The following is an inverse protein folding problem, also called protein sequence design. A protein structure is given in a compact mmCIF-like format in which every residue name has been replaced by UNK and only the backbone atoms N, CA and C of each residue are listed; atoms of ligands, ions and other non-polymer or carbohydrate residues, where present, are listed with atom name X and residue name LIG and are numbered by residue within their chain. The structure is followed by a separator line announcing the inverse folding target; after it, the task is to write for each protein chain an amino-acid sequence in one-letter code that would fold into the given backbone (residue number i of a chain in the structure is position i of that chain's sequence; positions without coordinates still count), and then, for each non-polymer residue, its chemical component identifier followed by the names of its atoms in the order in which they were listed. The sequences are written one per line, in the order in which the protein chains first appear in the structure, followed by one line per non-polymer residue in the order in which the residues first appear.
data_IF_084182840276
#
_entry.id   IF_084182840276
#
_cell.length_a   1.000
_cell.length_b   1.000
_cell.length_c   1.000
_cell.angle_alpha   90.00
_cell.angle_beta   90.00
_cell.angle_gamma   90.00
#
_symmetry.space_group_name_H-M   'P 1'
#
loop_
_entity.id
_entity.type
_entity.pdbx_description
1 polymer ?
#
# COMPACT_ATOMS: atom_id res chain seq x y z
N UNK A 1 17.78 76.28 -46.08
CA UNK A 1 18.67 75.50 -47.14
C UNK A 1 18.17 74.14 -47.52
N UNK A 2 17.28 74.14 -48.39
CA UNK A 2 16.73 72.44 -48.89
C UNK A 2 16.06 71.40 -48.10
N UNK A 3 14.72 71.44 -48.11
CA UNK A 3 14.00 70.12 -47.59
C UNK A 3 14.27 68.93 -48.82
N UNK A 4 14.44 67.81 -48.85
CA UNK A 4 14.36 66.82 -49.24
C UNK A 4 13.24 66.08 -48.95
N UNK A 5 12.11 65.73 -49.57
CA UNK A 5 10.85 65.15 -49.75
C UNK A 5 11.03 63.62 -49.77
N UNK A 6 11.06 62.21 -49.10
CA UNK A 6 10.86 60.99 -50.11
C UNK A 6 9.99 60.38 -49.54
N UNK A 7 9.43 59.91 -50.52
CA UNK A 7 7.71 59.33 -50.89
C UNK A 7 7.95 58.21 -51.10
N UNK A 8 6.91 57.41 -50.12
CA UNK A 8 7.31 55.65 -49.62
C UNK A 8 5.84 55.39 -50.24
N UNK A 9 5.78 54.23 -51.21
CA UNK A 9 5.46 53.11 -52.04
C UNK A 9 4.73 52.52 -51.46
N UNK A 10 3.59 52.70 -51.28
CA UNK A 10 2.59 51.33 -50.56
C UNK A 10 2.14 50.38 -51.28
N UNK A 11 2.64 49.56 -51.82
CA UNK A 11 2.22 47.88 -52.68
C UNK A 11 1.35 47.21 -51.28
N UNK A 12 -0.11 47.08 -51.90
CA UNK A 12 -0.97 46.50 -51.65
C UNK A 12 -1.03 44.74 -52.05
N UNK A 13 -0.63 43.94 -51.27
CA UNK A 13 -0.43 42.38 -51.30
C UNK A 13 -2.00 41.90 -51.29
N UNK A 14 -2.82 41.97 -52.67
CA UNK A 14 -4.15 40.78 -52.24
C UNK A 14 -3.95 39.58 -52.27
N UNK A 15 -4.08 39.03 -50.71
CA UNK A 15 -4.22 37.01 -50.85
C UNK A 15 -5.74 36.75 -51.13
N UNK A 16 -5.59 36.24 -52.23
CA UNK A 16 -7.00 35.42 -53.10
C UNK A 16 -7.19 33.87 -51.77
N UNK A 17 -7.71 33.51 -50.73
CA UNK A 17 -7.83 32.74 -50.22
C UNK A 17 -8.85 31.38 -50.97
N UNK A 18 -8.15 30.80 -51.42
CA UNK A 18 -9.28 29.76 -52.08
C UNK A 18 -9.71 28.68 -50.87
N UNK A 19 -10.88 28.26 -50.61
CA UNK A 19 -11.81 27.91 -49.94
C UNK A 19 -12.24 26.64 -50.44
N UNK A 20 -10.93 25.56 -50.68
CA UNK A 20 -11.82 24.37 -50.45
C UNK A 20 -12.23 23.22 -49.53
N UNK A 21 -13.59 22.85 -50.18
CA UNK A 21 -14.55 22.44 -49.16
C UNK A 21 -14.88 20.82 -49.59
N UNK A 22 -14.82 19.99 -48.63
CA UNK A 22 -14.47 18.46 -48.79
C UNK A 22 -16.11 18.29 -48.94
N UNK A 23 -16.03 17.50 -50.22
CA UNK A 23 -17.48 17.15 -50.86
C UNK A 23 -18.39 15.71 -49.64
N UNK A 24 -17.73 15.26 -49.03
CA UNK A 24 -18.38 14.33 -48.02
C UNK A 24 -18.54 15.03 -46.50
N UNK A 25 -19.52 14.84 -46.34
CA UNK A 25 -19.87 14.60 -44.85
C UNK A 25 -19.77 13.30 -44.36
N UNK A 26 -18.98 12.97 -43.29
CA UNK A 26 -19.50 11.55 -42.76
C UNK A 26 -20.69 11.41 -42.04
N UNK A 27 -21.47 10.34 -42.15
CA UNK A 27 -22.16 10.22 -41.38
C UNK A 27 -22.33 10.75 -39.70
N UNK A 28 -23.35 11.15 -39.37
CA UNK A 28 -23.68 11.64 -38.43
C UNK A 28 -23.50 10.56 -37.19
N UNK A 29 -22.42 10.52 -36.21
CA UNK A 29 -22.05 9.77 -35.30
C UNK A 29 -23.47 9.11 -34.62
N UNK A 30 -23.59 7.80 -34.74
CA UNK A 30 -24.80 7.64 -33.50
C UNK A 30 -23.98 6.78 -32.59
N UNK A 31 -24.90 7.99 -31.19
CA UNK A 31 -24.37 7.55 -29.94
C UNK A 31 -25.46 6.19 -29.99
N UNK A 32 -24.39 4.88 -30.49
CA UNK A 32 -24.92 4.09 -29.52
C UNK A 32 -24.58 3.90 -28.01
N UNK A 33 -25.32 4.24 -27.15
CA UNK A 33 -25.05 3.75 -25.79
C UNK A 33 -24.54 2.58 -25.44
N UNK A 34 -22.75 2.17 -25.67
CA UNK A 34 -22.63 1.77 -24.77
C UNK A 34 -22.88 1.69 -23.63
N UNK A 35 -24.00 0.50 -23.57
CA UNK A 35 -23.77 0.15 -21.83
C UNK A 35 -22.35 -0.33 -21.28
N UNK A 36 -22.69 -0.11 -20.02
CA UNK A 36 -21.07 -0.09 -19.39
C UNK A 36 -20.11 -1.04 -19.66
N UNK A 37 -19.38 -0.50 -20.69
CA UNK A 37 -17.93 -1.39 -20.43
C UNK A 37 -17.25 -1.42 -19.15
N UNK A 38 -17.38 -2.63 -19.06
CA UNK A 38 -16.37 -3.13 -18.04
C UNK A 38 -14.85 -3.32 -18.96
N UNK A 39 -13.99 -2.79 -18.29
CA UNK A 39 -12.32 -3.15 -18.67
C UNK A 39 -12.53 -4.79 -18.45
N UNK A 40 -11.62 -4.88 -19.58
CA UNK A 40 -11.52 -6.62 -19.84
C UNK A 40 -10.40 -6.62 -19.20
N UNK A 41 -10.95 -7.85 -18.03
CA UNK A 41 -10.16 -8.73 -17.02
C UNK A 41 -9.60 -9.68 -17.94
N UNK A 42 -8.29 -9.78 -17.68
CA UNK A 42 -8.22 -11.63 -18.13
C UNK A 42 -8.60 -12.74 -17.41
N UNK A 43 -8.43 -13.56 -18.24
CA UNK A 43 -8.90 -15.22 -17.89
C UNK A 43 -8.09 -15.18 -16.11
N UNK A 44 -6.91 -15.36 -16.38
CA UNK A 44 -6.74 -16.09 -15.02
C UNK A 44 -6.57 -15.47 -13.94
N UNK A 45 -7.83 -14.25 -13.74
CA UNK A 45 -7.84 -13.65 -12.72
C UNK A 45 -8.75 -13.80 -12.02
N UNK A 46 -9.35 -14.40 -11.04
CA UNK A 46 -10.45 -14.84 -10.14
C UNK A 46 -11.80 -14.01 -10.38
N UNK A 47 -12.92 -14.29 -11.07
CA UNK A 47 -13.89 -13.10 -11.25
C UNK A 47 -14.36 -13.20 -9.86
N UNK A 48 -14.51 -14.06 -9.25
CA UNK A 48 -15.57 -14.58 -8.14
C UNK A 48 -15.16 -13.25 -7.11
N UNK A 49 -13.83 -13.26 -6.56
CA UNK A 49 -13.41 -11.85 -5.51
C UNK A 49 -14.01 -10.70 -6.23
N UNK A 50 -14.29 -10.53 -7.74
CA UNK A 50 -14.93 -8.76 -7.80
C UNK A 50 -16.25 -8.51 -7.10
N UNK A 51 -16.96 -9.99 -6.94
CA UNK A 51 -18.51 -9.83 -6.86
C UNK A 51 -18.52 -9.59 -5.14
N UNK A 52 -19.31 -8.52 -4.89
CA UNK A 52 -20.00 -8.13 -3.27
C UNK A 52 -19.76 -9.69 -2.05
N UNK A 53 -19.21 -9.54 -1.16
CA UNK A 53 -18.93 -10.85 -0.08
C UNK A 53 -19.82 -10.43 1.05
N UNK A 54 -20.00 -11.40 2.07
CA UNK A 54 -20.69 -11.00 3.04
C UNK A 54 -19.75 -12.98 3.92
N UNK A 55 -18.49 -12.02 4.75
CA UNK A 55 -17.77 -13.04 5.45
C UNK A 55 -17.75 -12.42 7.03
N UNK A 56 -17.71 -13.17 8.58
CA UNK A 56 -17.83 -12.74 9.71
C UNK A 56 -18.84 -11.09 9.99
N UNK A 57 -19.79 -11.28 9.21
CA UNK A 57 -20.65 -10.45 9.12
C UNK A 57 -20.28 -8.73 8.86
N UNK A 58 -19.62 -9.14 7.85
CA UNK A 58 -18.65 -7.83 6.99
C UNK A 58 -19.32 -7.84 5.81
N UNK A 59 -20.03 -6.88 5.57
CA UNK A 59 -20.24 -6.23 4.17
C UNK A 59 -19.24 -6.02 3.32
N UNK A 60 -18.60 -6.80 2.04
CA UNK A 60 -17.62 -6.28 1.31
C UNK A 60 -17.92 -5.52 -0.16
N UNK A 61 -17.70 -4.32 -0.30
CA UNK A 61 -18.38 -3.68 -1.49
C UNK A 61 -17.54 -4.98 -2.66
N UNK A 62 -17.80 -4.56 -4.25
CA UNK A 62 -17.66 -4.94 -5.26
C UNK A 62 -16.62 -4.44 -5.57
N UNK A 63 -15.38 -4.58 -6.17
CA UNK A 63 -14.45 -3.63 -6.92
C UNK A 63 -14.47 -4.23 -8.81
N UNK A 64 -14.69 -3.42 -8.74
CA UNK A 64 -14.21 -3.27 -10.38
C UNK A 64 -12.58 -3.41 -11.18
N UNK A 65 -11.95 -3.46 -9.99
CA UNK A 65 -10.35 -3.94 -10.05
C UNK A 65 -10.49 -5.06 -10.79
N UNK A 66 -9.48 -5.79 -11.67
CA UNK A 66 -9.54 -6.94 -12.31
C UNK A 66 -8.95 -7.85 -11.18
N UNK A 67 -7.97 -7.59 -10.41
CA UNK A 67 -7.50 -8.32 -9.22
C UNK A 67 -7.48 -7.82 -8.23
N UNK A 68 -8.65 -7.83 -7.25
CA UNK A 68 -9.09 -7.45 -5.93
C UNK A 68 -8.33 -7.74 -5.58
N UNK A 69 -8.18 -7.41 -4.05
CA UNK A 69 -7.60 -7.82 -2.81
C UNK A 69 -8.58 -9.13 -2.16
N UNK A 70 -7.93 -10.39 -1.97
CA UNK A 70 -8.72 -11.10 -1.18
C UNK A 70 -9.55 -10.75 0.05
N UNK A 71 -10.98 -10.95 0.05
CA UNK A 71 -12.02 -10.60 0.47
C UNK A 71 -11.86 -11.25 2.01
N UNK A 72 -11.38 -12.65 2.15
CA UNK A 72 -11.21 -12.82 3.65
C UNK A 72 -10.09 -12.11 4.45
N UNK A 73 -9.26 -11.84 3.46
CA UNK A 73 -7.68 -10.83 4.33
C UNK A 73 -8.63 -9.18 4.42
N UNK A 74 -9.57 -8.82 3.56
CA UNK A 74 -10.28 -7.23 4.55
C UNK A 74 -11.00 -7.90 5.22
N UNK A 75 -11.60 -9.15 5.43
CA UNK A 75 -12.13 -9.29 6.72
C UNK A 75 -11.45 -9.80 8.16
N UNK A 76 -10.31 -9.97 8.01
CA UNK A 76 -9.32 -10.09 8.95
C UNK A 76 -8.59 -8.71 9.35
N UNK A 77 -8.51 -8.05 8.36
CA UNK A 77 -7.91 -6.63 8.45
C UNK A 77 -8.84 -5.68 9.22
N UNK A 78 -9.81 -5.86 8.75
CA UNK A 78 -11.66 -4.89 9.38
C UNK A 78 -12.03 -5.23 10.98
N UNK A 79 -11.34 -6.80 11.30
CA UNK A 79 -12.17 -7.19 12.62
C UNK A 79 -11.29 -7.48 13.28
N UNK A 80 -9.90 -7.74 13.22
CA UNK A 80 -8.16 -8.27 13.61
C UNK A 80 -8.58 -10.18 13.31
N UNK A 81 -7.53 -10.30 13.46
CA UNK A 81 -7.39 -11.94 13.05
C UNK A 81 -8.10 -12.57 14.47
N UNK A 82 -7.97 -12.04 15.33
CA UNK A 82 -8.83 -12.43 16.56
C UNK A 82 -10.23 -12.78 16.50
N UNK A 83 -11.05 -11.74 16.16
CA UNK A 83 -12.60 -11.89 15.94
C UNK A 83 -13.46 -12.13 15.11
N UNK A 84 -12.27 -13.21 13.58
CA UNK A 84 -12.72 -13.34 12.65
C UNK A 84 -12.83 -15.16 12.73
N UNK A 85 -13.69 -15.84 11.98
CA UNK A 85 -14.14 -17.76 12.50
C UNK A 85 -12.69 -18.29 11.41
N UNK A 86 -12.39 -19.07 12.12
CA UNK A 86 -11.67 -20.51 11.79
C UNK A 86 -11.21 -20.50 10.57
N UNK A 87 -12.85 -20.70 9.78
CA UNK A 87 -12.86 -20.84 8.52
C UNK A 87 -12.24 -19.02 7.60
N UNK A 88 -12.62 -18.49 8.23
CA UNK A 88 -11.96 -17.01 7.21
C UNK A 88 -10.41 -17.17 7.71
N UNK A 89 -10.04 -17.26 8.49
CA UNK A 89 -8.51 -17.52 8.93
C UNK A 89 -7.76 -18.78 7.88
N UNK A 90 -8.79 -19.90 7.41
CA UNK A 90 -8.65 -20.53 6.73
C UNK A 90 -8.21 -20.38 4.95
N UNK A 91 -8.76 -19.52 4.53
CA UNK A 91 -8.67 -18.66 3.25
C UNK A 91 -7.90 -17.86 3.49
N UNK A 92 -6.83 -17.34 4.52
CA UNK A 92 -6.06 -16.66 4.55
C UNK A 92 -4.30 -16.85 4.45
N UNK A 93 -3.69 -15.89 4.62
CA UNK A 93 -2.10 -16.15 4.94
C UNK A 93 -1.40 -15.64 5.86
N UNK A 94 -2.37 -15.23 6.76
CA UNK A 94 -2.24 -13.96 7.71
C UNK A 94 -1.91 -15.09 9.29
N UNK A 95 -0.89 -14.87 10.19
CA UNK A 95 -0.76 -15.78 11.26
C UNK A 95 -1.82 -15.25 12.13
N UNK A 96 -2.20 -16.29 13.35
CA UNK A 96 -3.55 -15.80 13.95
C UNK A 96 -3.14 -14.59 14.76
N UNK A 97 -2.22 -14.20 15.21
CA UNK A 97 -1.69 -13.41 16.20
C UNK A 97 -1.12 -11.81 14.88
N UNK A 98 -1.60 -11.75 13.29
CA UNK A 98 -0.88 -10.93 13.21
C UNK A 98 -1.44 -9.70 13.26
N UNK A 99 -2.77 -9.54 13.60
CA UNK A 99 -3.81 -8.30 13.97
C UNK A 99 -4.59 -8.38 14.93
N UNK A 100 -4.46 -8.26 16.24
CA UNK A 100 -5.14 -8.45 17.13
C UNK A 100 -5.90 -6.88 17.72
N UNK A 101 -7.18 -6.99 17.35
CA UNK A 101 -8.09 -5.94 17.96
C UNK A 101 -9.11 -6.19 19.07
N UNK A 102 -8.85 -5.28 20.23
CA UNK A 102 -9.10 -5.81 21.28
C UNK A 102 -9.88 -4.12 21.95
N UNK A 103 -10.25 -4.30 23.29
CA UNK A 103 -10.69 -3.22 23.92
C UNK A 103 -11.72 -1.98 23.72
N UNK A 104 -12.82 -1.55 23.45
CA UNK A 104 -13.52 -0.50 23.15
C UNK A 104 -13.29 0.88 24.18
N UNK A 105 -12.37 1.45 24.02
CA UNK A 105 -11.84 2.52 25.46
C UNK A 105 -12.55 3.51 25.37
N UNK A 106 -13.17 3.87 24.84
CA UNK A 106 -14.14 5.23 24.44
C UNK A 106 -14.98 4.90 24.61
N UNK A 107 -15.69 3.93 24.52
CA UNK A 107 -16.90 3.32 24.25
C UNK A 107 -17.97 4.03 22.98
N UNK A 108 -17.06 4.07 21.85
CA UNK A 108 -18.16 4.43 20.05
C UNK A 108 -18.00 3.25 19.52
N UNK A 109 -17.79 1.78 19.74
CA UNK A 109 -18.46 0.66 19.24
C UNK A 109 -17.29 -0.24 18.69
N UNK A 110 -15.98 0.40 18.58
CA UNK A 110 -14.92 -0.30 17.62
C UNK A 110 -13.44 -0.34 18.83
N UNK A 111 -12.82 -1.43 18.39
CA UNK A 111 -11.41 -1.56 19.02
C UNK A 111 -10.80 -0.67 19.31
N UNK A 112 -9.88 0.24 19.84
CA UNK A 112 -9.15 0.71 20.71
C UNK A 112 -7.67 0.17 20.83
N UNK A 113 -7.56 -1.07 20.94
CA UNK A 113 -6.10 -1.41 21.38
C UNK A 113 -6.11 -2.10 20.56
N UNK A 114 -4.99 -1.73 19.66
CA UNK A 114 -4.64 -2.60 18.36
C UNK A 114 -2.97 -3.20 18.16
N UNK A 115 -3.13 -4.40 18.31
CA UNK A 115 -1.42 -4.99 18.04
C UNK A 115 -1.57 -5.34 16.76
N UNK A 116 0.02 -5.11 16.24
CA UNK A 116 -0.16 -5.36 14.87
C UNK A 116 1.34 -6.24 14.79
N UNK A 117 1.43 -7.17 14.20
CA UNK A 117 3.11 -7.86 13.47
C UNK A 117 3.10 -7.50 12.14
N UNK A 118 4.29 -7.05 12.24
CA UNK A 118 5.12 -7.00 11.05
C UNK A 118 6.25 -7.98 11.07
N UNK A 119 6.77 -8.39 9.67
CA UNK A 119 7.64 -9.25 9.00
C UNK A 119 8.71 -8.26 8.15
N UNK A 120 10.22 -8.81 8.17
CA UNK A 120 10.64 -8.13 6.69
C UNK A 120 11.17 -9.68 6.18
N UNK A 121 10.94 -8.78 4.79
CA UNK A 121 10.51 -9.95 4.10
C UNK A 121 11.52 -9.46 2.54
N UNK A 122 12.37 -10.36 1.62
CA UNK A 122 13.10 -9.96 0.60
C UNK A 122 11.55 -10.23 -0.58
N UNK A 123 12.05 -9.56 -1.47
CA UNK A 123 10.85 -9.78 -2.59
C UNK A 123 11.68 -10.54 -3.57
N UNK A 124 12.41 -11.50 -3.01
CA UNK A 124 12.93 -12.62 -4.39
C UNK A 124 11.93 -13.78 -4.64
N UNK A 125 11.86 -13.97 -6.31
CA UNK A 125 11.12 -15.71 -6.34
C UNK A 125 10.85 -15.32 -7.85
N UNK A 126 10.05 -16.63 -8.06
CA UNK A 126 9.67 -16.78 -9.39
C UNK A 126 8.64 -16.11 -9.95
N UNK A 127 8.46 -15.47 -10.75
CA UNK A 127 6.92 -14.58 -11.72
C UNK A 127 6.40 -16.02 -12.92
N UNK A 128 5.16 -15.72 -13.02
CA UNK A 128 4.55 -16.23 -13.93
C UNK A 128 4.93 -15.30 -15.20
N UNK A 129 5.31 -15.06 -15.34
CA UNK A 129 5.90 -13.60 -16.62
C UNK A 129 7.44 -14.10 -16.55
N UNK A 130 8.69 -14.29 -15.92
CA UNK A 130 9.84 -14.82 -16.35
C UNK A 130 10.20 -16.29 -15.67
N UNK A 131 11.20 -16.96 -16.45
CA UNK A 131 11.96 -18.03 -16.38
C UNK A 131 12.67 -18.53 -15.09
N UNK A 132 13.54 -17.62 -15.32
CA UNK A 132 14.07 -17.46 -14.04
C UNK A 132 13.89 -16.78 -12.96
N UNK A 133 14.34 -16.90 -11.23
CA UNK A 133 14.04 -16.32 -10.16
C UNK A 133 14.38 -15.17 -10.31
N UNK A 134 13.42 -13.89 -10.04
CA UNK A 134 13.81 -12.57 -9.84
C UNK A 134 14.60 -12.65 -8.82
N UNK A 135 15.62 -11.90 -8.30
CA UNK A 135 16.74 -11.77 -7.24
C UNK A 135 16.58 -10.29 -7.23
N UNK A 136 15.84 -9.67 -8.79
CA UNK A 136 16.93 -7.96 -8.78
C UNK A 136 15.68 -7.40 -9.59
N UNK A 137 15.18 -6.34 -9.89
CA UNK A 137 14.15 -5.34 -10.54
C UNK A 137 14.55 -3.95 -11.62
N UNK A 138 14.76 -4.29 -12.51
CA UNK A 138 15.05 -3.22 -13.34
C UNK A 138 14.28 -2.40 -13.03
N UNK A 139 14.61 -0.89 -13.14
CA UNK A 139 14.53 -0.03 -12.29
C UNK A 139 14.94 1.37 -13.13
N UNK A 140 16.03 0.93 -14.23
CA UNK A 140 16.70 1.99 -15.06
C UNK A 140 17.93 1.27 -15.68
N UNK A 141 18.40 1.14 -17.18
CA UNK A 141 19.72 0.60 -17.55
C UNK A 141 20.75 0.35 -17.07
N UNK A 142 21.35 -0.46 -16.47
CA UNK A 142 22.20 -0.93 -15.52
C UNK A 142 21.39 -1.05 -13.85
N UNK A 143 20.43 -0.34 -13.56
CA UNK A 143 20.35 -0.44 -12.42
C UNK A 143 19.23 -1.50 -12.00
N UNK A 144 19.39 -2.81 -11.04
CA UNK A 144 18.79 -3.86 -10.41
C UNK A 144 19.00 -4.13 -9.09
N UNK A 145 18.16 -2.71 -8.20
CA UNK A 145 17.99 -3.26 -6.69
C UNK A 145 17.22 -4.61 -6.41
N UNK A 146 17.61 -5.23 -5.40
CA UNK A 146 16.96 -6.12 -4.71
C UNK A 146 15.98 -5.13 -4.05
N UNK A 147 14.53 -5.73 -3.63
CA UNK A 147 13.72 -5.17 -2.73
C UNK A 147 13.20 -5.59 -1.51
N UNK A 148 13.18 -4.99 -0.46
CA UNK A 148 12.71 -5.86 0.68
C UNK A 148 11.30 -4.95 1.27
N UNK A 149 10.38 -5.57 1.68
CA UNK A 149 9.49 -5.17 2.43
C UNK A 149 8.75 -5.37 3.94
N UNK A 150 7.82 -4.35 4.58
CA UNK A 150 7.69 -4.90 5.63
C UNK A 150 6.37 -5.55 5.12
N UNK A 151 5.91 -6.99 5.90
CA UNK A 151 4.20 -7.40 5.47
C UNK A 151 3.99 -8.04 6.63
N UNK A 152 2.34 -8.06 6.82
CA UNK A 152 1.88 -8.61 7.78
C UNK A 152 2.81 -10.24 8.00
N UNK A 153 2.50 -10.39 9.08
CA UNK A 153 2.68 -11.24 9.57
C UNK A 153 2.28 -12.69 8.75
N UNK A 154 2.90 -13.67 8.32
CA UNK A 154 2.51 -14.77 7.30
C UNK A 154 2.34 -15.78 8.21
N UNK A 155 1.68 -17.00 7.84
CA UNK A 155 1.87 -18.29 8.07
C UNK A 155 1.70 -18.72 6.48
N UNK A 156 3.11 -19.99 7.15
CA UNK A 156 3.17 -21.14 5.74
C UNK A 156 4.26 -20.30 5.22
N UNK A 157 4.46 -20.40 3.79
CA UNK A 157 5.09 -20.03 3.01
C UNK A 157 5.56 -18.47 2.49
N UNK A 158 6.31 -18.44 1.60
CA UNK A 158 7.03 -17.41 0.76
C UNK A 158 6.01 -17.26 -0.61
N UNK A 159 5.61 -18.71 -1.24
CA UNK A 159 4.80 -19.01 -2.14
C UNK A 159 3.49 -19.39 -2.07
N UNK A 160 2.23 -19.67 -2.82
CA UNK A 160 1.01 -19.98 -2.38
C UNK A 160 0.89 -21.56 -2.22
N UNK A 161 1.74 -22.53 -2.47
CA UNK A 161 1.95 -23.03 -1.94
C UNK A 161 3.57 -24.32 -1.96
N UNK A 162 3.74 -25.09 -1.90
CA UNK A 162 5.06 -26.45 -1.76
C UNK A 162 4.62 -26.46 -3.35
N UNK A 163 4.14 -26.21 -4.05
CA UNK A 163 4.22 -26.81 -5.43
C UNK A 163 3.63 -25.58 -6.39
N UNK A 164 3.81 -24.35 -5.99
CA UNK A 164 3.60 -23.13 -6.53
C UNK A 164 4.85 -22.17 -6.44
N UNK A 165 4.89 -21.64 -7.59
CA UNK A 165 6.11 -20.91 -7.93
C UNK A 165 5.52 -19.26 -7.68
N UNK A 166 4.36 -19.19 -7.79
CA UNK A 166 3.82 -17.83 -7.86
C UNK A 166 3.82 -17.15 -6.24
N UNK A 167 4.29 -16.27 -5.77
CA UNK A 167 4.78 -15.23 -4.41
C UNK A 167 3.44 -15.47 -3.73
N UNK A 168 3.62 -15.51 -2.22
CA UNK A 168 2.41 -15.01 -1.84
C UNK A 168 2.05 -13.51 -1.74
N UNK A 169 0.69 -13.44 -1.91
CA UNK A 169 -0.10 -11.74 -2.40
C UNK A 169 0.12 -10.91 -1.22
N UNK A 170 0.56 -11.11 -0.20
CA UNK A 170 0.84 -10.62 1.16
C UNK A 170 2.14 -9.79 1.05
N UNK A 171 3.18 -10.86 -0.30
CA UNK A 171 4.49 -10.00 -0.29
C UNK A 171 4.97 -9.40 -1.09
N UNK A 172 4.26 -8.10 -0.94
CA UNK A 172 4.05 -6.70 -1.91
C UNK A 172 4.50 -5.30 -1.52
N UNK A 173 5.43 -4.69 -2.65
CA UNK A 173 5.68 -3.47 -2.36
C UNK A 173 4.46 -2.66 -3.39
N UNK A 174 4.14 -1.33 -2.51
CA UNK A 174 5.17 -0.85 -1.33
C UNK A 174 4.77 -1.65 0.38
N UNK A 175 5.11 -1.39 0.99
CA UNK A 175 5.11 -2.00 2.32
C UNK A 175 3.82 -1.83 2.89
N UNK A 176 2.42 -2.39 3.81
CA UNK A 176 1.24 -2.35 3.81
C UNK A 176 1.45 -1.19 4.48
N UNK A 177 0.10 -0.34 4.35
CA UNK A 177 -0.51 0.72 5.06
C UNK A 177 -1.05 0.55 6.24
N UNK A 178 -0.61 0.90 7.27
CA UNK A 178 -0.73 0.78 8.52
C UNK A 178 -2.37 1.88 8.52
N UNK A 179 -3.65 1.68 8.97
CA UNK A 179 -4.55 2.39 9.35
C UNK A 179 -5.11 2.60 10.34
N UNK A 180 -5.39 2.85 11.26
CA UNK A 180 -5.93 3.92 12.15
C UNK A 180 -6.84 4.87 12.78
N UNK A 181 -7.11 5.11 14.40
CA UNK A 181 -8.23 6.09 14.56
C UNK A 181 -7.06 6.97 15.26
N UNK A 182 -7.53 7.99 15.53
CA UNK A 182 -6.71 9.35 16.80
C UNK A 182 -7.10 9.06 18.10
N UNK A 183 -6.55 8.67 18.83
CA UNK A 183 -6.58 7.98 20.37
C UNK A 183 -6.27 6.46 20.77
N UNK A 184 -6.07 6.02 19.38
CA UNK A 184 -5.79 4.17 19.81
C UNK A 184 -4.60 4.10 19.96
N UNK A 185 -4.47 2.87 21.09
CA UNK A 185 -3.34 2.68 21.52
C UNK A 185 -2.38 0.83 21.11
N UNK A 186 -1.88 1.63 19.72
CA UNK A 186 -1.24 0.67 19.08
C UNK A 186 0.37 -0.03 19.25
N UNK A 187 0.13 -1.29 19.38
CA UNK A 187 1.79 -2.26 19.65
C UNK A 187 2.14 -2.77 18.00
N UNK A 188 3.34 -2.23 17.48
CA UNK A 188 3.62 -2.66 16.34
C UNK A 188 4.77 -3.23 17.09
N UNK A 189 5.01 -4.48 16.33
CA UNK A 189 5.68 -5.37 16.66
C UNK A 189 6.90 -5.76 15.45
N UNK A 190 7.72 -5.78 15.33
CA UNK A 190 8.80 -6.12 14.35
C UNK A 190 9.08 -7.35 14.57
N UNK A 191 8.64 -8.55 13.74
CA UNK A 191 9.62 -9.70 14.06
C UNK A 191 10.88 -10.07 12.87
N UNK A 192 11.65 -9.74 13.09
CA UNK A 192 12.79 -9.75 12.21
C UNK A 192 13.50 -10.97 11.87
N UNK A 193 12.62 -11.97 10.83
CA UNK A 193 12.75 -13.56 9.90
C UNK A 193 13.60 -12.88 9.11
N UNK A 194 14.43 -11.69 8.98
CA UNK A 194 15.33 -11.21 7.83
C UNK A 194 16.96 -11.46 8.48
N UNK A 195 17.67 -11.57 7.31
CA UNK A 195 19.31 -11.87 7.96
C UNK A 195 20.22 -10.56 7.88
N UNK A 196 19.63 -9.62 8.03
CA UNK A 196 20.26 -8.59 8.27
C UNK A 196 19.26 -7.30 9.68
N UNK A 197 19.88 -6.43 10.56
CA UNK A 197 19.24 -6.25 11.18
C UNK A 197 18.21 -4.86 10.65
N UNK A 198 16.97 -4.83 11.64
CA UNK A 198 15.95 -3.99 11.20
C UNK A 198 15.57 -3.21 12.17
N UNK A 199 14.79 -2.00 11.97
CA UNK A 199 13.79 -1.23 13.05
C UNK A 199 13.21 -0.57 12.00
N UNK A 200 12.02 -0.07 12.94
CA UNK A 200 10.83 1.01 12.46
C UNK A 200 10.75 2.13 12.83
N UNK A 201 10.69 3.28 11.82
CA UNK A 201 10.85 4.88 12.62
C UNK A 201 9.46 5.10 12.05
N UNK A 202 8.64 5.84 12.79
CA UNK A 202 7.27 6.43 12.77
C UNK A 202 7.03 7.97 12.21
N UNK A 203 7.16 8.48 11.47
CA UNK A 203 6.96 9.92 11.32
C UNK A 203 5.39 10.33 11.31
N UNK A 204 5.56 11.97 12.22
CA UNK A 204 4.13 12.32 12.65
C UNK A 204 3.37 11.68 13.67
N UNK A 205 3.57 10.46 14.10
CA UNK A 205 2.78 9.47 14.81
C UNK A 205 3.26 9.86 16.21
N UNK A 206 2.25 10.03 17.61
CA UNK A 206 2.81 10.18 18.59
C UNK A 206 3.03 9.13 19.17
N UNK A 207 4.42 9.19 19.40
CA UNK A 207 4.90 7.88 20.39
C UNK A 207 5.91 8.37 21.47
N UNK A 208 5.94 8.11 22.60
CA UNK A 208 6.99 8.00 23.69
C UNK A 208 8.27 8.25 23.00
N UNK A 209 9.46 8.72 23.64
CA UNK A 209 11.07 8.64 23.25
C UNK A 209 11.19 7.22 23.57
N UNK A 210 10.80 6.63 25.07
CA UNK A 210 10.89 5.57 25.77
C UNK A 210 9.92 5.10 26.16
N UNK A 211 9.65 3.78 26.38
CA UNK A 211 8.77 2.81 27.37
C UNK A 211 8.38 3.30 29.03
N UNK A 212 7.77 3.01 29.37
CA UNK A 212 7.63 2.62 31.12
C UNK A 212 9.15 2.27 31.04
N UNK A 213 9.20 0.89 30.81
CA UNK A 213 10.40 0.17 31.45
C UNK A 213 11.80 0.46 31.17
N UNK A 214 11.57 1.87 30.27
CA UNK A 214 13.18 2.55 29.96
C UNK A 214 13.92 2.37 28.90
N UNK A 215 13.14 1.04 27.96
CA UNK A 215 13.50 0.60 26.60
C UNK A 215 13.21 1.66 25.60
N UNK A 216 14.08 2.28 24.26
CA UNK A 216 13.96 3.09 23.49
C UNK A 216 12.45 2.67 22.60
N UNK A 217 11.98 3.68 22.01
CA UNK A 217 10.54 3.57 21.33
C UNK A 217 10.84 4.22 19.96
N UNK A 218 11.33 5.12 19.70
CA UNK A 218 11.56 6.09 18.52
C UNK A 218 12.29 5.32 17.27
N UNK A 219 12.82 3.82 17.67
CA UNK A 219 12.95 3.30 16.60
C UNK A 219 14.60 4.02 15.72
N UNK A 220 14.69 4.64 15.79
CA UNK A 220 16.19 5.14 15.46
C UNK A 220 17.55 4.64 16.09
N UNK A 221 18.16 3.76 15.89
CA UNK A 221 19.01 3.42 16.83
C UNK A 221 20.36 3.79 17.39
N UNK A 222 20.87 4.81 16.51
CA UNK A 222 21.33 5.65 17.25
C UNK A 222 21.42 6.53 18.45
N UNK A 223 19.77 6.81 18.76
CA UNK A 223 19.28 7.94 19.95
C UNK A 223 18.35 7.01 20.62
N UNK A 224 17.76 6.05 20.40
CA UNK A 224 16.61 5.70 21.16
C UNK A 224 16.86 4.55 21.44
N UNK A 225 16.64 3.25 20.69
CA UNK A 225 16.26 2.09 20.60
C UNK A 225 17.90 0.60 20.18
N UNK A 226 17.85 -0.03 20.48
CA UNK A 226 18.85 -1.21 19.68
C UNK A 226 18.13 -1.86 18.43
N UNK A 227 19.04 -1.82 17.52
CA UNK A 227 18.40 -2.96 16.11
C UNK A 227 18.04 -4.35 16.07
N UNK A 228 16.65 -4.41 16.06
CA UNK A 228 16.10 -5.58 15.96
C UNK A 228 16.87 -6.80 15.26
N UNK A 229 17.77 -7.28 15.59
CA UNK A 229 18.64 -8.11 15.31
C UNK A 229 18.21 -10.00 14.79
N UNK A 230 18.84 -10.23 13.43
CA UNK A 230 17.73 -11.57 12.76
C UNK A 230 17.69 -12.65 13.88
N UNK A 231 16.22 -13.18 13.74
CA UNK A 231 15.88 -13.61 15.16
C UNK A 231 15.21 -13.24 16.36
N UNK A 232 15.06 -11.98 16.27
CA UNK A 232 14.57 -11.26 17.40
C UNK A 232 13.17 -10.40 17.15
N UNK A 233 12.78 -9.72 17.79
CA UNK A 233 11.53 -8.90 17.94
C UNK A 233 11.09 -7.87 18.68
N UNK A 234 10.92 -6.66 18.50
CA UNK A 234 10.88 -5.49 19.00
C UNK A 234 9.15 -4.57 18.86
N UNK A 235 8.96 -4.86 19.92
CA UNK A 235 6.87 -3.80 19.86
C UNK A 235 7.42 -2.14 19.85
N UNK A 236 7.27 -1.81 19.47
CA UNK A 236 6.42 0.32 19.54
C UNK A 236 5.37 0.47 19.99
N UNK A 237 4.89 1.33 20.74
CA UNK A 237 3.83 1.69 21.24
C UNK A 237 3.66 3.21 20.83
N UNK A 238 2.55 3.31 20.54
CA UNK A 238 2.37 4.58 19.82
C UNK A 238 0.81 4.69 20.11
N UNK A 239 0.56 6.06 20.35
CA UNK A 239 -1.11 6.58 20.77
C UNK A 239 -1.34 7.87 19.71
N UNK A 240 -1.31 7.84 18.66
CA UNK A 240 -1.60 8.90 17.39
C UNK A 240 -3.00 10.06 17.99
N UNK A 241 -2.02 11.01 18.21
CA UNK A 241 -2.88 12.36 18.85
C UNK A 241 -3.69 13.35 17.79
N UNK A 242 -3.12 13.01 16.20
CA UNK A 242 -3.24 14.05 14.94
C UNK A 242 -3.65 13.21 14.15
N UNK A 243 -4.51 13.86 13.14
CA UNK A 243 -5.08 12.85 11.70
C UNK A 243 -4.47 13.03 10.85
N UNK A 244 -4.28 12.33 9.77
CA UNK A 244 -3.17 12.34 8.63
C UNK A 244 -2.50 11.35 8.31
N UNK A 245 -1.90 11.81 6.96
CA UNK A 245 -1.37 10.34 6.14
C UNK A 245 0.18 10.40 6.29
N UNK A 246 1.01 9.59 6.92
CA UNK A 246 2.43 9.99 7.10
C UNK A 246 2.69 8.48 6.63
N UNK A 247 4.42 8.34 7.13
CA UNK A 247 4.71 7.24 6.60
C UNK A 247 5.44 6.64 8.39
N UNK A 248 6.12 5.40 7.63
CA UNK A 248 7.00 4.79 8.60
C UNK A 248 8.27 3.69 7.75
N UNK A 249 9.02 3.78 7.89
CA UNK A 249 10.53 3.35 7.62
C UNK A 249 11.48 2.38 8.20
N UNK A 250 12.44 1.54 7.86
CA UNK A 250 13.65 1.23 8.50
C UNK A 250 14.37 1.89 8.53
N UNK A 251 14.88 2.30 9.93
CA UNK A 251 16.28 3.83 10.12
C UNK A 251 17.66 3.05 10.46
N UNK A 252 17.82 1.60 10.13
CA UNK A 252 19.12 0.75 9.77
C UNK A 252 19.26 0.99 8.32
N UNK A 253 20.25 1.70 8.06
CA UNK A 253 20.58 2.10 7.04
C UNK A 253 19.90 2.99 6.57
N UNK A 254 18.92 4.16 6.81
CA UNK A 254 17.87 4.64 6.07
C UNK A 254 17.84 5.06 4.69
N UNK A 255 19.18 5.54 4.48
CA UNK A 255 19.59 6.03 2.69
C UNK A 255 19.21 4.88 1.79
N UNK A 256 19.59 3.75 2.50
CA UNK A 256 19.59 2.25 1.59
C UNK A 256 18.14 1.79 1.78
N UNK A 257 18.13 1.54 3.02
CA UNK A 257 16.61 0.23 3.38
C UNK A 257 15.77 1.14 3.10
N UNK A 258 15.17 2.15 2.71
CA UNK A 258 14.33 2.79 2.55
C UNK A 258 13.58 2.85 1.03
N UNK A 259 15.43 2.74 0.08
CA UNK A 259 15.16 2.79 -1.66
C UNK A 259 14.99 1.31 -1.99
N UNK A 260 15.55 0.43 -1.31
CA UNK A 260 14.92 -0.94 -0.73
C UNK A 260 13.84 -1.62 -1.28
N UNK A 261 12.79 -0.36 -0.51
CA UNK A 261 11.35 -0.27 -0.47
C UNK A 261 10.95 -0.72 1.02
N UNK A 262 11.60 -0.80 2.22
CA UNK A 262 11.32 -0.74 3.89
C UNK A 262 10.69 0.36 4.14
N UNK A 263 9.48 1.04 3.23
CA UNK A 263 8.81 2.13 3.59
C UNK A 263 7.52 2.13 3.27
N UNK A 264 6.62 2.04 4.24
CA UNK A 264 5.03 1.87 4.07
C UNK A 264 4.47 3.38 4.85
N UNK A 265 2.71 3.58 4.38
CA UNK A 265 2.30 4.60 4.96
C UNK A 265 1.49 4.65 6.38
N UNK A 266 1.58 5.31 6.80
CA UNK A 266 0.86 5.11 8.05
C UNK A 266 -0.19 6.62 8.33
N UNK A 267 -1.43 5.45 8.42
CA UNK A 267 -2.88 6.57 8.14
C UNK A 267 -3.95 6.72 9.67
N UNK A 268 -3.87 8.04 9.75
CA UNK A 268 -4.70 7.97 11.15
C UNK A 268 -5.92 8.74 10.27
N UNK A 269 -7.18 8.03 10.73
CA UNK A 269 -8.56 8.96 10.21
C UNK A 269 -8.99 9.39 11.68
N UNK A 270 -9.55 10.48 11.67
CA UNK A 270 -10.59 10.87 12.69
C UNK A 270 -11.14 10.09 13.32
N UNK A 271 -11.02 9.21 14.51
CA UNK A 271 -12.27 9.18 15.94
C UNK A 271 -13.68 8.59 15.11
N UNK A 272 -14.42 8.20 14.82
CA UNK A 272 -15.83 7.90 14.60
C UNK A 272 -16.67 7.18 15.41
N UNK A 273 -17.94 7.34 15.73
CA UNK A 273 -18.36 5.87 16.29
C UNK A 273 -18.50 4.90 15.08
N UNK A 274 -18.02 3.78 16.19
CA UNK A 274 -18.23 2.27 15.19
C UNK A 274 -17.33 2.27 13.63
N UNK A 275 -16.10 2.92 13.62
CA UNK A 275 -15.58 3.23 12.56
C UNK A 275 -14.45 2.16 12.34
N UNK A 276 -15.04 0.45 11.84
CA UNK A 276 -13.99 -0.64 11.84
C UNK A 276 -13.41 -0.73 10.50
N UNK A 277 -11.95 0.53 11.16
CA UNK A 277 -11.04 0.70 10.12
C UNK A 277 -10.34 -0.76 9.16
N UNK A 278 -9.70 -0.74 7.90
CA UNK A 278 -9.29 -1.77 7.66
C UNK A 278 -7.53 -1.55 7.67
N UNK A 279 -7.33 -1.75 8.89
CA UNK A 279 -5.85 -2.24 9.59
C UNK A 279 -4.91 -3.07 8.86
#
# INVERSE_FOLDING_TARGET
MYLYKIVYSITLLFFLTSASHAVYQPPATQETLLGKVEAFCPKTVNPKWRKQHQIDNITISPSAVCNPDNPYNIAAFVKGTNNTSMATMMQTQLAPDTLIKTNDIDGDGDPDEIHIRLEVIELNGFSPDLKDPVTTYKIAPGINPGFWAFAPKSRGMSNESFASVKANPLLRLPSPSIRVEQGDKIIVTLENSHYFPHSIHFHGVDHPFQKENGEGNDGVPQTSNKLTMPGKQFSYELTPRQTGTMIYHCHVQAHTHILMGLIGMFIVEENRPNNWVQT
#
